data_IF_772602569038
#
_entry.id   IF_772602569038
#
_cell.length_a   1.000
_cell.length_b   1.000
_cell.length_c   1.000
_cell.angle_alpha   90.00
_cell.angle_beta   90.00
_cell.angle_gamma   90.00
#
_symmetry.space_group_name_H-M   'P 1'
#
loop_
_entity.id
_entity.type
_entity.pdbx_description
1 polymer ?
#
# COMPACT_ATOMS: atom_id res chain seq x y z
N UNK A 1 8.47 -22.32 -7.70
CA UNK A 1 8.24 -21.74 -6.77
C UNK A 1 8.72 -21.53 -6.04
N UNK A 2 9.53 -20.16 -6.05
CA UNK A 2 10.34 -19.10 -5.27
C UNK A 2 9.77 -19.36 -3.46
N UNK A 3 11.05 -19.66 -2.67
CA UNK A 3 9.56 -19.89 -1.24
C UNK A 3 9.90 -18.02 -0.46
N UNK A 4 9.00 -18.01 -0.05
CA UNK A 4 8.24 -16.73 0.12
C UNK A 4 9.26 -15.94 1.20
N UNK A 5 9.95 -16.42 1.58
CA UNK A 5 11.09 -16.69 2.65
C UNK A 5 12.28 -15.46 2.27
N UNK A 6 12.57 -16.26 1.36
CA UNK A 6 13.65 -15.72 0.56
C UNK A 6 13.18 -14.12 0.48
N UNK A 7 12.12 -13.58 -0.20
CA UNK A 7 11.38 -12.66 -0.92
C UNK A 7 11.64 -11.54 0.82
N UNK A 8 11.41 -11.77 1.88
CA UNK A 8 10.89 -11.36 2.61
C UNK A 8 12.49 -11.01 3.54
N UNK A 9 13.63 -11.83 3.10
CA UNK A 9 14.99 -11.22 3.85
C UNK A 9 15.42 -10.41 2.74
N UNK A 10 15.18 -10.24 1.22
CA UNK A 10 15.75 -9.38 0.92
C UNK A 10 15.49 -8.25 0.83
N UNK A 11 13.65 -8.41 1.13
CA UNK A 11 13.22 -6.76 1.34
C UNK A 11 13.41 -5.86 2.82
N UNK A 12 14.04 -6.94 3.83
CA UNK A 12 14.19 -6.11 4.69
C UNK A 12 15.38 -5.77 5.19
N UNK A 13 16.39 -6.63 3.58
CA UNK A 13 18.03 -5.55 3.61
C UNK A 13 17.93 -5.02 2.59
N UNK A 14 16.55 -4.75 1.71
CA UNK A 14 16.26 -3.26 0.80
C UNK A 14 16.38 -2.33 1.76
N UNK A 15 15.23 -2.50 2.70
CA UNK A 15 14.75 -1.44 3.18
C UNK A 15 15.70 -0.51 3.99
N UNK A 16 16.71 -1.40 4.72
CA UNK A 16 18.01 -1.18 6.13
C UNK A 16 19.00 -0.40 4.72
N UNK A 17 18.88 -0.95 3.60
CA UNK A 17 19.75 -0.32 3.09
C UNK A 17 19.43 1.30 1.93
N UNK A 18 18.08 1.05 1.55
CA UNK A 18 17.78 2.35 0.56
C UNK A 18 16.61 3.17 1.23
N UNK A 19 15.53 2.81 2.26
CA UNK A 19 15.01 3.34 3.03
C UNK A 19 15.83 4.21 4.35
N UNK A 20 15.72 3.21 5.59
CA UNK A 20 16.73 3.78 6.54
C UNK A 20 17.15 4.85 6.53
N UNK A 21 18.35 5.37 5.89
CA UNK A 21 19.31 6.45 5.57
C UNK A 21 18.64 7.73 5.19
N UNK A 22 17.45 7.31 4.65
CA UNK A 22 16.33 8.71 4.24
C UNK A 22 14.94 9.34 5.02
N UNK A 23 15.10 7.77 5.58
CA UNK A 23 13.73 8.45 6.90
C UNK A 23 13.84 9.94 7.61
N UNK A 24 15.00 10.17 7.56
CA UNK A 24 15.18 11.91 8.20
C UNK A 24 14.67 13.04 7.31
N UNK A 25 14.50 12.16 5.71
CA UNK A 25 13.91 13.87 5.07
C UNK A 25 12.61 13.75 4.51
N UNK A 26 12.01 12.45 4.87
CA UNK A 26 10.26 12.18 4.75
C UNK A 26 9.74 13.50 5.84
N UNK A 27 8.41 13.79 5.40
CA UNK A 27 7.73 14.79 5.44
C UNK A 27 6.75 13.53 6.53
N UNK A 28 6.50 14.53 8.24
CA UNK A 28 6.05 13.59 9.37
C UNK A 28 4.99 14.52 9.81
N UNK A 29 4.05 13.68 10.49
CA UNK A 29 2.65 14.20 11.49
C UNK A 29 2.15 12.94 11.82
N UNK A 30 0.62 13.55 12.07
CA UNK A 30 -0.68 12.41 12.48
C UNK A 30 -0.81 11.88 11.28
N UNK A 31 -0.52 10.15 11.37
CA UNK A 31 -0.97 9.29 10.61
C UNK A 31 -2.32 8.80 11.43
N UNK A 32 -2.94 8.17 10.34
CA UNK A 32 -4.03 7.11 10.77
C UNK A 32 -3.74 5.88 11.19
N UNK A 33 -2.49 5.25 10.94
CA UNK A 33 -2.10 3.84 11.14
C UNK A 33 -2.60 2.76 10.57
N UNK A 34 -4.14 2.96 10.10
CA UNK A 34 -4.50 1.99 9.62
C UNK A 34 -5.70 2.15 8.30
N UNK A 35 -5.42 2.33 7.37
CA UNK A 35 -6.33 3.20 6.07
C UNK A 35 -6.20 2.09 4.91
N UNK A 36 -7.00 0.74 5.38
CA UNK A 36 -7.29 -0.46 5.27
C UNK A 36 -9.30 0.16 4.49
N UNK A 37 -9.62 -0.59 3.08
CA UNK A 37 -10.71 -1.01 2.92
C UNK A 37 -12.17 -1.09 4.30
N UNK A 38 -11.90 -1.62 4.80
CA UNK A 38 -12.74 -1.72 6.02
C UNK A 38 -12.92 -0.14 6.73
N UNK A 39 -12.00 0.82 6.81
CA UNK A 39 -11.72 2.12 7.58
C UNK A 39 -12.32 3.17 6.98
N UNK A 40 -12.58 3.19 5.61
CA UNK A 40 -12.39 4.19 4.79
C UNK A 40 -14.34 3.88 4.19
N UNK A 41 -15.11 5.12 4.53
CA UNK A 41 -16.53 4.85 3.77
C UNK A 41 -16.47 6.01 2.75
N UNK A 42 -17.44 5.27 1.63
CA UNK A 42 -17.33 5.84 0.42
C UNK A 42 -19.31 5.72 0.11
N UNK A 43 -19.49 6.96 -0.38
CA UNK A 43 -21.19 7.07 -0.62
C UNK A 43 -20.85 7.60 -1.93
N UNK A 44 -22.16 6.82 -3.12
CA UNK A 44 -22.11 7.24 -4.10
C UNK A 44 -22.97 8.42 -4.55
N UNK A 45 -22.24 9.35 -5.31
CA UNK A 45 -22.31 10.65 -5.81
C UNK A 45 -22.73 10.40 -7.13
N UNK A 46 -23.90 11.24 -7.85
CA UNK A 46 -24.38 10.62 -9.07
C UNK A 46 -23.29 10.81 -10.50
N UNK A 47 -24.03 10.00 -11.03
CA UNK A 47 -23.04 9.66 -12.33
C UNK A 47 -22.32 8.62 -12.24
N UNK A 48 -22.25 7.36 -11.46
CA UNK A 48 -21.27 6.42 -11.01
C UNK A 48 -20.34 6.39 -9.90
N UNK A 49 -20.35 7.83 -9.63
CA UNK A 49 -19.34 8.24 -9.31
C UNK A 49 -19.22 8.22 -7.33
N UNK A 50 -18.47 8.10 -6.49
CA UNK A 50 -18.48 7.55 -5.53
C UNK A 50 -17.30 8.57 -4.76
N UNK A 51 -17.59 8.89 -3.33
CA UNK A 51 -16.43 9.77 -2.28
C UNK A 51 -16.53 9.20 -1.73
N UNK A 52 -15.45 9.78 -0.54
CA UNK A 52 -14.97 9.57 0.62
C UNK A 52 -15.64 10.10 1.59
N UNK A 53 -16.43 9.36 2.60
CA UNK A 53 -17.24 9.94 3.22
C UNK A 53 -17.31 9.91 4.31
N UNK A 54 -16.11 9.32 5.16
CA UNK A 54 -15.69 9.26 6.54
C UNK A 54 -14.65 7.99 6.84
N UNK A 55 -14.01 8.19 7.47
CA UNK A 55 -12.26 7.32 8.13
C UNK A 55 -12.99 6.85 9.61
N UNK A 56 -12.97 5.72 9.72
CA UNK A 56 -12.88 4.97 10.65
C UNK A 56 -11.69 4.30 11.55
N UNK A 57 -11.84 4.47 13.08
CA UNK A 57 -11.06 3.82 13.86
C UNK A 57 -9.61 3.94 14.13
N UNK A 58 -9.92 5.40 14.74
CA UNK A 58 -8.26 6.29 14.73
C UNK A 58 -7.82 5.61 16.13
N UNK A 59 -8.04 4.47 16.75
CA UNK A 59 -7.42 3.48 17.89
C UNK A 59 -5.82 3.89 17.70
N UNK A 60 -5.22 3.67 16.54
CA UNK A 60 -4.26 3.34 15.85
C UNK A 60 -3.39 4.85 15.76
N UNK A 61 -3.56 6.38 15.71
CA UNK A 61 -2.90 6.97 15.58
C UNK A 61 -1.84 7.46 16.17
N UNK A 62 -0.95 8.29 15.73
CA UNK A 62 0.94 7.88 16.17
C UNK A 62 1.25 9.45 14.61
N UNK A 63 2.23 9.70 15.85
CA UNK A 63 3.12 10.37 14.81
C UNK A 63 4.11 9.96 14.27
N UNK A 64 4.20 9.87 12.62
CA UNK A 64 5.24 9.42 12.19
C UNK A 64 5.46 9.84 10.56
N UNK A 65 6.31 9.00 9.61
CA UNK A 65 6.29 10.18 7.82
C UNK A 65 5.07 9.26 7.30
N UNK A 66 4.50 10.46 6.54
CA UNK A 66 3.40 10.53 5.89
C UNK A 66 2.94 9.32 4.54
N UNK A 67 4.35 9.08 4.02
CA UNK A 67 4.68 8.16 3.03
C UNK A 67 4.49 6.52 3.85
N UNK A 68 4.70 6.68 4.67
CA UNK A 68 4.05 4.88 5.42
C UNK A 68 2.96 4.87 5.48
N UNK A 69 1.48 6.33 5.68
CA UNK A 69 0.41 5.47 5.68
C UNK A 69 -0.33 5.52 4.42
N UNK A 70 0.53 6.23 3.27
CA UNK A 70 0.08 6.09 2.09
C UNK A 70 0.55 4.90 1.05
N UNK A 71 2.07 4.43 1.73
CA UNK A 71 2.52 2.70 1.41
C UNK A 71 1.49 1.50 1.78
N UNK A 72 1.08 2.31 3.22
CA UNK A 72 0.20 1.08 3.37
C UNK A 72 -1.55 0.96 2.89
N UNK A 73 -1.47 2.47 2.48
CA UNK A 73 -3.21 2.89 2.11
C UNK A 73 -3.17 2.17 0.75
N UNK A 74 -1.91 2.24 -0.10
CA UNK A 74 -1.86 1.48 -1.58
C UNK A 74 -1.45 0.25 -1.73
N UNK A 75 -1.17 -0.44 -0.45
CA UNK A 75 -0.86 -2.26 -0.24
C UNK A 75 -2.54 -3.18 0.48
N UNK A 76 -3.16 -1.77 1.15
CA UNK A 76 -4.45 -2.69 1.15
C UNK A 76 -5.44 -2.75 -0.21
N UNK A 77 -5.52 -1.41 -0.87
CA UNK A 77 -6.48 -1.07 -2.13
C UNK A 77 -6.01 -2.06 -3.06
N UNK A 78 -4.57 -2.29 -2.83
CA UNK A 78 -4.04 -3.87 -4.21
C UNK A 78 -4.79 -5.30 -3.80
N UNK A 79 -4.46 -5.50 -2.24
CA UNK A 79 -5.49 -6.77 -1.94
C UNK A 79 -6.77 -7.04 -2.08
N UNK A 80 -7.56 -5.60 -2.49
CA UNK A 80 -9.05 -5.68 -2.94
C UNK A 80 -9.31 -5.89 -4.22
N UNK A 81 -8.28 -5.12 -5.30
CA UNK A 81 -8.54 -4.74 -6.33
C UNK A 81 -8.18 -5.97 -7.56
N UNK A 82 -9.04 -6.14 -8.55
CA UNK A 82 -8.98 -7.18 -9.43
C UNK A 82 -7.44 -6.71 -10.13
N UNK A 83 -7.05 -5.69 -10.47
CA UNK A 83 -6.35 -5.13 -11.11
C UNK A 83 -4.93 -3.94 -10.17
N UNK A 84 -4.26 -4.90 -9.37
CA UNK A 84 -3.72 -4.20 -8.29
C UNK A 84 -2.86 -3.38 -8.48
N UNK A 85 -1.94 -2.99 -9.87
CA UNK A 85 -1.03 -2.55 -9.96
C UNK A 85 -1.64 -1.15 -10.41
N UNK A 86 -2.55 -1.08 -11.03
CA UNK A 86 -3.26 -0.11 -11.41
C UNK A 86 -3.64 0.78 -10.44
N UNK A 87 -3.91 0.20 -9.17
CA UNK A 87 -4.57 1.07 -7.49
C UNK A 87 -3.08 2.21 -7.35
N UNK A 88 -2.01 2.31 -7.36
CA UNK A 88 -0.88 2.95 -7.14
C UNK A 88 -1.12 4.26 -7.86
N UNK A 89 -1.20 4.73 -9.07
CA UNK A 89 -1.67 5.57 -9.93
C UNK A 89 -2.61 6.36 -9.55
N UNK A 90 -4.29 5.75 -9.02
CA UNK A 90 -5.56 6.52 -8.90
C UNK A 90 -4.87 7.07 -7.13
N UNK A 91 -4.37 6.12 -6.28
CA UNK A 91 -4.46 6.53 -5.01
C UNK A 91 -2.69 7.76 -4.99
N UNK A 92 -1.86 7.62 -5.78
CA UNK A 92 -1.05 8.36 -5.78
C UNK A 92 -1.65 9.87 -6.33
N UNK A 93 -2.85 10.16 -7.28
CA UNK A 93 -2.92 11.30 -8.32
C UNK A 93 -3.88 12.11 -7.32
N UNK A 94 -4.98 11.04 -5.75
CA UNK A 94 -5.75 11.87 -5.11
C UNK A 94 -4.42 12.19 -3.60
N UNK A 95 -3.14 11.81 -3.43
CA UNK A 95 -2.57 11.98 -2.55
C UNK A 95 -2.20 13.09 -2.74
N UNK A 96 -0.96 13.39 -3.98
CA UNK A 96 0.02 14.56 -4.37
C UNK A 96 -1.12 15.53 -5.12
N UNK A 97 -2.47 15.62 -5.06
CA UNK A 97 -3.53 16.84 -4.99
C UNK A 97 -3.55 17.78 -4.05
N UNK A 98 -2.84 17.44 -3.08
CA UNK A 98 -3.16 17.59 -1.25
C UNK A 98 -1.44 18.02 -1.10
N UNK A 99 -1.15 17.03 -0.89
CA UNK A 99 0.54 16.74 -0.47
C UNK A 99 1.45 16.10 -1.90
N UNK A 100 2.39 16.59 -2.36
CA UNK A 100 3.48 16.09 -2.92
C UNK A 100 4.59 15.43 -2.61
N UNK A 101 4.51 14.21 -3.25
CA UNK A 101 5.59 13.45 -2.38
C UNK A 101 6.77 14.03 -2.96
N UNK A 102 8.10 14.25 -1.43
CA UNK A 102 9.25 14.56 -1.86
C UNK A 102 10.47 13.20 -2.71
N UNK A 103 11.37 14.14 -3.16
CA UNK A 103 12.42 13.09 -4.01
C UNK A 103 12.60 11.73 -3.18
N UNK A 104 12.85 11.92 -2.03
CA UNK A 104 13.26 10.26 -1.33
C UNK A 104 12.28 9.78 -0.84
N UNK A 105 11.21 10.36 -0.73
CA UNK A 105 9.92 9.45 -0.84
C UNK A 105 9.43 9.32 -1.53
N UNK A 106 9.65 9.11 -2.68
CA UNK A 106 9.29 8.38 -3.91
C UNK A 106 9.86 7.78 -4.67
N UNK A 107 11.73 8.05 -4.41
CA UNK A 107 12.51 7.04 -4.77
C UNK A 107 12.08 5.78 -3.48
N UNK A 108 11.82 6.17 -2.37
CA UNK A 108 11.20 4.69 -1.32
C UNK A 108 9.96 3.92 -1.33
N UNK A 109 8.99 4.82 -2.07
CA UNK A 109 7.60 4.37 -1.89
C UNK A 109 7.32 2.87 -2.58
N UNK A 110 7.98 2.09 -3.53
CA UNK A 110 7.62 0.65 -4.04
C UNK A 110 8.07 0.01 -2.94
N UNK A 111 9.13 0.20 -2.30
CA UNK A 111 9.78 -0.52 -0.97
C UNK A 111 8.89 -0.24 -0.07
N UNK A 112 8.33 0.93 0.57
CA UNK A 112 7.52 0.77 1.48
C UNK A 112 6.33 0.04 1.87
N UNK A 113 5.92 -0.19 0.32
CA UNK A 113 4.41 -0.69 -0.35
C UNK A 113 4.93 -2.19 -0.02
N UNK A 114 5.82 -2.71 -0.04
CA UNK A 114 6.01 -4.02 0.21
C UNK A 114 6.22 -4.75 1.78
N UNK A 115 6.63 -3.76 2.53
CA UNK A 115 6.36 -3.64 3.85
C UNK A 115 4.76 -4.38 4.13
N UNK A 116 3.76 -3.32 4.26
CA UNK A 116 2.70 -3.59 4.27
C UNK A 116 1.87 -4.82 3.89
N UNK A 117 2.40 -5.72 2.63
CA UNK A 117 2.30 -6.49 1.95
C UNK A 117 2.93 -7.57 2.63
N UNK A 118 4.19 -7.45 3.20
CA UNK A 118 4.87 -8.64 3.81
C UNK A 118 4.07 -9.07 4.98
N UNK A 119 3.62 -7.87 5.72
CA UNK A 119 2.62 -7.86 7.01
C UNK A 119 1.68 -8.36 6.73
N UNK A 120 0.75 -7.93 6.06
CA UNK A 120 -0.56 -8.60 6.02
C UNK A 120 -0.19 -10.30 5.78
N UNK A 121 0.67 -11.08 4.80
CA UNK A 121 1.09 -12.22 4.87
C UNK A 121 1.60 -12.80 6.22
N UNK A 122 2.15 -11.93 6.96
CA UNK A 122 2.99 -12.81 8.47
C UNK A 122 1.52 -13.00 9.45
N UNK A 123 0.98 -11.71 9.37
CA UNK A 123 -0.68 -11.34 10.32
C UNK A 123 -1.58 -12.77 9.75
N UNK A 124 -2.19 -12.47 8.57
CA UNK A 124 -3.03 -13.96 7.63
C UNK A 124 -2.41 -14.84 8.13
N UNK A 125 -1.09 -15.60 8.51
CA UNK A 125 -0.57 -16.56 8.96
C UNK A 125 -0.79 -16.98 10.27
N UNK A 126 -1.00 -15.93 11.01
CA UNK A 126 -0.48 -15.88 13.22
C UNK A 126 -2.53 -15.91 12.85
N UNK A 127 -3.07 -15.55 11.96
CA UNK A 127 -4.36 -15.51 12.50
C UNK A 127 -4.92 -16.31 12.01
N UNK A 128 -5.11 -17.00 11.08
CA UNK A 128 -5.46 -18.70 10.83
C UNK A 128 -5.09 -19.53 11.71
N UNK A 129 -4.22 -19.28 12.60
CA UNK A 129 -4.42 -19.79 13.98
C UNK A 129 -4.63 -20.02 15.06
N UNK A 130 -5.54 -18.35 15.20
CA UNK A 130 -5.82 -17.84 16.31
C UNK A 130 -7.63 -18.00 15.81
N UNK A 131 -8.06 -17.85 14.61
CA UNK A 131 -9.27 -17.82 14.34
C UNK A 131 -9.69 -18.39 12.98
N UNK A 132 -9.95 -20.02 13.38
CA UNK A 132 -9.71 -21.07 12.30
C UNK A 132 -10.85 -20.78 11.85
N UNK A 133 -12.29 -20.33 12.23
CA UNK A 133 -13.57 -20.14 11.17
C UNK A 133 -13.29 -19.07 10.89
N UNK A 134 -12.15 -18.00 10.80
CA UNK A 134 -12.15 -16.88 9.37
C UNK A 134 -11.33 -17.62 8.47
N UNK A 135 -10.89 -18.99 8.07
CA UNK A 135 -9.87 -19.40 7.36
C UNK A 135 -10.24 -18.88 5.61
N UNK A 136 -11.22 -19.22 5.07
CA UNK A 136 -11.37 -18.64 3.68
C UNK A 136 -10.95 -17.36 3.26
N UNK A 137 -11.52 -16.51 4.40
CA UNK A 137 -11.18 -15.09 4.21
C UNK A 137 -9.73 -14.77 4.53
N UNK A 138 -9.06 -15.34 5.51
CA UNK A 138 -7.95 -15.03 5.84
C UNK A 138 -6.81 -15.82 4.41
N UNK A 139 -7.74 -16.90 3.48
CA UNK A 139 -6.61 -17.97 2.79
C UNK A 139 -6.63 -16.76 1.47
N UNK A 140 -7.73 -16.18 1.34
CA UNK A 140 -7.94 -15.57 0.12
C UNK A 140 -6.75 -14.15 0.31
N UNK A 141 -7.26 -13.53 1.32
CA UNK A 141 -6.02 -12.39 1.53
C UNK A 141 -4.75 -12.69 1.38
N UNK A 142 -4.48 -14.05 1.95
CA UNK A 142 -3.01 -14.47 2.05
C UNK A 142 -2.61 -15.19 0.31
N UNK A 143 -3.37 -15.35 -0.18
CA UNK A 143 -3.42 -15.52 -1.73
C UNK A 143 -3.38 -14.45 -2.30
N UNK A 144 -4.16 -13.85 -2.46
CA UNK A 144 -4.10 -12.35 -3.32
C UNK A 144 -2.48 -11.24 -2.64
N UNK A 145 -2.03 -11.64 -1.64
CA UNK A 145 -0.89 -10.86 -0.95
C UNK A 145 0.34 -11.37 -1.68
N UNK A 146 0.50 -12.95 -1.78
CA UNK A 146 1.79 -13.55 -2.13
C UNK A 146 1.62 -13.26 -3.42
N UNK A 147 0.67 -13.27 -4.24
CA UNK A 147 0.95 -13.29 -6.01
C UNK A 147 1.16 -12.03 -6.13
N UNK A 148 0.42 -10.79 -5.32
CA UNK A 148 0.88 -9.54 -5.87
C UNK A 148 2.37 -8.79 -5.51
N UNK A 149 2.75 -9.23 -4.43
CA UNK A 149 4.07 -9.57 -3.71
C UNK A 149 5.07 -9.76 -4.89
N UNK A 150 4.96 -10.81 -5.44
CA UNK A 150 5.18 -11.94 -6.43
C UNK A 150 5.55 -11.17 -7.35
N UNK A 151 4.57 -10.57 -7.94
CA UNK A 151 4.36 -9.94 -9.26
C UNK A 151 4.79 -8.69 -9.85
N UNK A 152 4.92 -7.86 -8.10
CA UNK A 152 5.63 -6.26 -8.05
C UNK A 152 7.05 -6.81 -7.63
N UNK A 153 7.80 -7.96 -7.46
CA UNK A 153 9.07 -8.10 -7.37
C UNK A 153 9.66 -8.82 -8.82
N UNK A 154 8.98 -9.75 -9.42
CA UNK A 154 9.54 -9.58 -10.45
C UNK A 154 9.39 -8.66 -11.61
N UNK A 155 8.60 -7.90 -11.61
CA UNK A 155 8.66 -6.48 -12.42
C UNK A 155 9.28 -5.67 -12.23
N UNK A 156 9.93 -5.77 -10.64
CA UNK A 156 10.90 -4.51 -10.64
C UNK A 156 10.51 -3.04 -10.33
N UNK A 157 10.99 -2.45 -9.66
CA UNK A 157 10.93 -1.13 -9.00
C UNK A 157 10.75 -0.19 -10.13
N UNK A 158 11.33 -0.28 -11.41
CA UNK A 158 11.07 0.49 -12.24
C UNK A 158 9.88 0.52 -13.28
N UNK A 159 9.66 -0.45 -13.59
CA UNK A 159 8.26 -0.76 -14.22
C UNK A 159 6.98 -0.79 -13.56
N UNK A 160 7.22 -0.82 -12.14
CA UNK A 160 5.61 -0.58 -10.86
C UNK A 160 5.89 0.88 -11.24
N UNK A 161 6.61 1.41 -10.56
CA UNK A 161 6.78 3.29 -10.41
C UNK A 161 6.86 3.84 -11.72
N UNK A 162 6.95 3.14 -12.93
CA UNK A 162 6.34 3.34 -14.38
C UNK A 162 4.35 3.76 -14.51
N UNK A 163 4.25 2.32 -14.01
CA UNK A 163 2.43 1.83 -14.17
C UNK A 163 2.20 3.50 -12.78
N UNK A 164 2.59 3.49 -11.58
CA UNK A 164 2.62 4.22 -10.49
C UNK A 164 2.32 5.93 -11.36
N UNK A 165 3.62 6.53 -11.52
CA UNK A 165 3.68 7.69 -12.15
C UNK A 165 3.54 8.00 -12.94
N UNK A 166 3.05 7.15 -14.19
CA UNK A 166 2.65 7.72 -15.67
C UNK A 166 1.24 7.78 -15.63
N UNK A 167 0.35 6.86 -14.84
CA UNK A 167 -0.97 6.45 -14.87
C UNK A 167 -1.55 8.15 -14.42
N UNK A 168 -0.97 8.53 -12.91
CA UNK A 168 -1.44 9.38 -12.16
C UNK A 168 -1.10 10.85 -12.87
N UNK A 169 0.01 10.91 -13.67
CA UNK A 169 0.00 12.27 -14.92
C UNK A 169 -1.33 12.49 -15.75
N UNK A 170 -1.93 10.98 -16.13
CA UNK A 170 -2.95 11.09 -16.79
C UNK A 170 -4.42 10.92 -16.32
N UNK A 171 -4.66 11.13 -15.01
CA UNK A 171 -5.69 11.78 -14.46
C UNK A 171 -5.98 13.14 -14.09
N UNK A 172 -4.33 13.86 -13.82
CA UNK A 172 -4.48 15.22 -13.69
C UNK A 172 -4.72 16.29 -15.08
N UNK A 173 -5.27 15.44 -16.04
CA UNK A 173 -5.89 16.22 -17.23
C UNK A 173 -7.31 16.61 -17.51
N UNK A 174 -8.09 16.07 -16.81
CA UNK A 174 -9.17 16.57 -17.05
C UNK A 174 -10.02 16.87 -15.65
N UNK A 175 -9.76 18.47 -15.74
CA UNK A 175 -10.90 19.65 -15.19
C UNK A 175 -11.89 19.61 -16.12
#
# INVERSE_FOLDING_TARGET
MENPCRSDQSSHRAFKSYVLPKIGSFQKGIIHGDTNDKNIIVTPVGNGRHEVSGVLDFSSLMNDCYVFELAATIAYMMLENPSPLDVGGAILTGWESIMVLNEDERECLYLLVLGPLCQSLVYGRENLKKYPDNKDYLLVTAKNGTRILTQMWEMGKKEVERKWFTDASTFSVNE
#
